data_IF_591145208141
#
_entry.id   IF_591145208141
#
_cell.length_a   1.000
_cell.length_b   1.000
_cell.length_c   1.000
_cell.angle_alpha   90.00
_cell.angle_beta   90.00
_cell.angle_gamma   90.00
#
_symmetry.space_group_name_H-M   'P 1'
#
loop_
_entity.id
_entity.type
_entity.pdbx_description
1 polymer ?
#
# COMPACT_ATOMS: atom_id res chain seq x y z
N UNK A 1 5.06 5.58 19.70
CA UNK A 1 5.24 5.20 18.32
C UNK A 1 4.68 3.56 17.79
N UNK A 2 3.38 2.99 17.28
CA UNK A 2 3.74 2.06 16.80
C UNK A 2 4.16 1.92 15.52
N UNK A 3 4.39 0.27 15.42
CA UNK A 3 4.69 -0.56 13.78
C UNK A 3 3.51 0.54 13.35
N UNK A 4 2.54 0.52 13.15
CA UNK A 4 1.29 1.13 12.32
C UNK A 4 1.48 2.19 11.94
N UNK A 5 1.64 3.26 12.49
CA UNK A 5 2.41 4.47 11.74
C UNK A 5 3.63 4.85 11.56
N UNK A 6 4.73 4.13 11.47
CA UNK A 6 5.70 3.95 10.86
C UNK A 6 5.01 2.94 9.15
N UNK A 7 4.68 2.34 9.21
CA UNK A 7 4.05 1.46 7.67
C UNK A 7 3.14 2.72 7.33
N UNK A 8 2.54 3.46 7.96
CA UNK A 8 1.53 4.20 7.38
C UNK A 8 2.12 5.41 6.56
N UNK A 9 3.10 5.86 6.92
CA UNK A 9 4.31 6.71 6.52
C UNK A 9 4.47 6.59 5.59
N UNK A 10 5.31 5.16 5.54
CA UNK A 10 5.75 4.38 4.80
C UNK A 10 5.36 4.20 3.48
N UNK A 11 4.17 4.09 3.69
CA UNK A 11 3.16 4.06 2.66
C UNK A 11 2.62 5.18 1.60
N UNK A 12 2.47 6.12 2.97
CA UNK A 12 1.83 7.45 2.12
C UNK A 12 3.21 7.98 1.39
N UNK A 13 4.19 8.04 2.20
CA UNK A 13 5.40 8.11 1.15
C UNK A 13 5.63 7.65 0.01
N UNK A 14 5.58 6.21 0.29
CA UNK A 14 5.38 5.55 -1.47
C UNK A 14 4.58 5.83 -2.17
N UNK A 15 2.92 5.92 -1.66
CA UNK A 15 2.14 6.37 -2.80
C UNK A 15 1.98 8.27 -2.58
N UNK A 16 2.91 8.71 -2.37
CA UNK A 16 3.09 10.50 -2.71
C UNK A 16 3.27 10.07 -4.35
N UNK A 17 3.83 9.60 -5.32
CA UNK A 17 3.72 9.66 -6.79
C UNK A 17 2.49 8.83 -7.24
N UNK A 18 1.48 8.47 -6.56
CA UNK A 18 0.36 8.09 -7.67
C UNK A 18 -0.64 8.81 -7.45
N UNK A 19 -1.21 9.37 -8.67
CA UNK A 19 -2.35 10.12 -8.75
C UNK A 19 -3.70 9.07 -8.33
N UNK A 20 -3.95 9.69 -7.42
CA UNK A 20 -5.45 9.35 -6.70
C UNK A 20 -6.73 10.01 -7.72
N UNK A 21 -8.08 9.36 -7.76
CA UNK A 21 -8.60 8.26 -7.15
C UNK A 21 -7.62 7.37 -8.42
N UNK A 22 -7.62 6.03 -7.58
CA UNK A 22 -6.77 5.08 -8.55
C UNK A 22 -8.09 4.19 -8.46
N UNK A 23 -8.03 3.51 -9.68
CA UNK A 23 -9.67 2.88 -10.12
C UNK A 23 -8.72 1.41 -10.44
N UNK A 24 -7.79 1.57 -10.03
CA UNK A 24 -7.30 -0.18 -10.36
C UNK A 24 -5.72 -0.48 -9.04
N UNK A 25 -5.33 -1.83 -9.43
CA UNK A 25 -4.15 -1.95 -8.47
C UNK A 25 -3.23 -1.33 -9.08
N UNK A 26 -3.45 -1.56 -10.75
CA UNK A 26 -1.89 -1.32 -11.98
C UNK A 26 -1.78 0.49 -12.09
N UNK A 27 -2.64 0.86 -11.37
CA UNK A 27 -2.49 2.60 -11.30
C UNK A 27 -1.41 2.77 -10.06
N UNK A 28 -1.91 2.42 -8.90
CA UNK A 28 -1.09 2.36 -7.65
C UNK A 28 0.34 1.73 -7.98
N UNK A 29 0.40 0.46 -8.81
CA UNK A 29 2.33 0.08 -9.02
C UNK A 29 2.77 1.14 -9.65
N UNK A 30 1.96 2.03 -10.70
CA UNK A 30 2.57 2.82 -11.87
C UNK A 30 3.15 4.31 -10.83
N UNK A 31 2.58 4.56 -10.05
CA UNK A 31 3.07 5.81 -9.34
C UNK A 31 3.66 5.34 -8.10
N UNK A 32 4.47 3.94 -7.66
CA UNK A 32 5.23 3.59 -6.55
C UNK A 32 6.72 3.44 -7.33
N UNK A 33 7.29 4.25 -6.35
CA UNK A 33 8.97 3.80 -7.34
C UNK A 33 9.48 2.36 -6.92
N UNK A 34 9.48 1.78 -6.75
CA UNK A 34 9.43 0.61 -6.81
C UNK A 34 8.23 -1.26 -7.27
N UNK A 35 7.16 -0.22 -7.91
CA UNK A 35 6.11 -0.85 -8.23
C UNK A 35 5.40 -2.03 -7.37
N UNK A 36 5.40 -3.39 -7.89
CA UNK A 36 4.65 -4.42 -7.26
C UNK A 36 5.54 -4.89 -6.87
N UNK A 37 6.97 -4.73 -7.22
CA UNK A 37 8.17 -4.84 -6.91
C UNK A 37 8.80 -4.28 -5.44
N UNK A 38 8.29 -3.66 -4.82
CA UNK A 38 8.40 -3.21 -3.85
C UNK A 38 8.26 -4.00 -2.57
N UNK A 39 9.02 -4.10 -1.68
CA UNK A 39 8.99 -5.14 -0.10
C UNK A 39 8.82 -4.31 0.59
N UNK A 40 7.30 -4.58 1.48
CA UNK A 40 7.71 -3.78 2.78
C UNK A 40 8.17 -4.41 4.09
N UNK A 41 9.59 -3.89 4.26
CA UNK A 41 9.94 -4.23 5.51
C UNK A 41 10.17 -3.87 6.74
N UNK A 42 9.73 -4.13 8.07
CA UNK A 42 9.45 -3.63 9.26
C UNK A 42 11.03 -4.34 9.89
N UNK A 43 11.61 -3.18 10.70
CA UNK A 43 12.28 -3.80 11.37
C UNK A 43 13.48 -4.55 10.95
N UNK A 44 13.68 -4.68 9.69
CA UNK A 44 14.46 -5.69 9.14
C UNK A 44 13.90 -6.59 8.24
N UNK A 45 13.15 -6.96 9.07
CA UNK A 45 11.81 -8.02 8.71
C UNK A 45 11.15 -7.90 7.39
N UNK A 46 11.17 -8.30 6.30
CA UNK A 46 10.20 -8.42 4.61
C UNK A 46 8.90 -9.24 5.18
N UNK A 47 7.94 -8.10 5.36
CA UNK A 47 6.69 -8.61 5.77
C UNK A 47 5.81 -9.57 4.63
N UNK A 48 5.82 -8.64 3.80
CA UNK A 48 5.37 -8.66 2.32
C UNK A 48 5.64 -8.23 1.72
N UNK A 49 5.55 -8.74 -0.10
CA UNK A 49 5.87 -7.76 -1.30
C UNK A 49 4.37 -7.26 -1.92
N UNK A 50 4.94 -5.63 -1.70
CA UNK A 50 3.75 -4.67 -2.01
C UNK A 50 3.00 -4.69 -2.89
N UNK A 51 3.05 -5.70 -4.09
CA UNK A 51 2.31 -6.43 -5.19
C UNK A 51 1.59 -7.64 -4.42
N UNK A 52 2.02 -8.80 -4.04
CA UNK A 52 1.49 -9.65 -3.60
C UNK A 52 0.37 -9.07 -2.35
N UNK A 53 0.88 -8.28 -1.63
CA UNK A 53 -0.08 -7.41 -0.29
C UNK A 53 -1.64 -6.69 -1.30
N UNK A 54 -1.19 -6.31 -2.66
CA UNK A 54 -2.17 -5.42 -3.04
C UNK A 54 -3.29 -6.36 -3.48
N UNK A 55 -2.38 -7.09 -4.25
CA UNK A 55 -3.21 -8.84 -4.72
C UNK A 55 -4.19 -9.40 -3.91
N UNK A 56 -3.67 -9.54 -2.69
CA UNK A 56 -4.06 -10.50 -1.66
C UNK A 56 -5.18 -9.74 -1.15
N UNK A 57 -4.82 -8.34 -0.48
CA UNK A 57 -5.72 -7.83 0.52
C UNK A 57 -6.69 -6.53 -0.19
N UNK A 58 -6.25 -6.25 -1.36
CA UNK A 58 -7.13 -5.51 -2.28
C UNK A 58 -7.75 -6.07 -3.24
N UNK A 59 -9.22 -6.28 -2.86
CA UNK A 59 -10.08 -6.44 -3.81
C UNK A 59 -10.93 -6.01 -4.95
N UNK A 60 -10.47 -6.33 -6.00
CA UNK A 60 -11.58 -5.16 -7.55
C UNK A 60 -12.21 -4.40 -6.63
N UNK A 61 -13.37 -4.89 -5.59
CA UNK A 61 -14.99 -3.79 -5.19
C UNK A 61 -14.30 -3.04 -4.14
N UNK A 62 -13.08 -2.77 -3.63
CA UNK A 62 -12.64 -2.13 -2.59
C UNK A 62 -12.08 -0.91 -3.91
N UNK A 63 -12.25 -1.08 -5.05
CA UNK A 63 -11.65 0.24 -6.11
C UNK A 63 -13.04 1.13 -6.07
N UNK A 64 -13.21 2.35 -6.96
CA UNK A 64 -11.62 3.14 -7.17
C UNK A 64 -11.39 3.80 -5.51
N UNK A 65 -10.00 3.81 -5.19
CA UNK A 65 -9.87 4.36 -4.44
C UNK A 65 -9.35 6.01 -4.14
N UNK A 66 -10.00 7.07 -3.25
CA UNK A 66 -9.39 8.25 -3.50
C UNK A 66 -8.02 8.77 -2.83
N UNK A 67 -8.06 8.22 -1.60
CA UNK A 67 -6.64 9.00 -1.30
C UNK A 67 -5.58 7.66 -0.57
N UNK A 68 -4.02 8.33 -0.61
CA UNK A 68 -3.18 7.28 -0.32
C UNK A 68 -3.64 6.59 1.22
N UNK A 69 -3.99 7.58 2.24
CA UNK A 69 -4.40 7.02 3.25
C UNK A 69 -5.59 6.23 3.38
N UNK A 70 -6.14 6.14 2.26
CA UNK A 70 -7.49 4.81 2.30
C UNK A 70 -7.11 3.73 1.92
N UNK A 71 -6.41 3.63 1.06
CA UNK A 71 -5.35 2.38 0.41
C UNK A 71 -4.42 2.01 1.52
N UNK A 72 -3.23 2.75 2.69
CA UNK A 72 -2.44 2.74 3.03
C UNK A 72 -3.20 2.24 4.67
N UNK A 73 -4.77 2.62 5.04
CA UNK A 73 -5.33 1.78 6.36
C UNK A 73 -6.04 0.67 5.95
N UNK A 74 -6.32 1.01 4.63
CA UNK A 74 -7.11 -0.95 4.51
C UNK A 74 -5.85 -1.91 4.34
N UNK A 75 -4.64 -1.57 3.70
CA UNK A 75 -3.57 -2.25 4.13
C UNK A 75 -3.76 -2.77 5.08
N UNK A 76 -3.01 -2.25 5.87
CA UNK A 76 -2.94 -2.37 7.53
C UNK A 76 -3.98 -2.97 8.44
N UNK A 77 -5.27 -2.61 7.97
CA UNK A 77 -6.50 -3.67 9.08
C UNK A 77 -6.44 -4.59 8.41
N UNK A 78 -6.51 -4.88 6.76
CA UNK A 78 -6.34 -6.34 6.22
C UNK A 78 -4.91 -6.64 6.89
N UNK A 79 -3.88 -6.31 7.20
CA UNK A 79 -2.21 -7.18 7.28
C UNK A 79 -2.84 -7.37 9.09
N UNK A 80 -3.65 -6.49 10.20
CA UNK A 80 -3.87 -7.02 11.19
C UNK A 80 -2.60 -5.96 11.96
N UNK A 81 -2.24 -5.35 11.08
CA UNK A 81 -1.57 -4.04 12.30
C UNK A 81 -2.19 -3.15 12.77
#
# INVERSE_FOLDING_TARGET
MGIRNELFQHWIDALSGVTFPVSSKQQVYAGLPKGAAGNLSIHGLVICNVGELFEKFLKPTDFPISSADELANLILDRAGI
#
